data_IF_228256454115
#
_entry.id   IF_228256454115
#
_cell.length_a   1.000
_cell.length_b   1.000
_cell.length_c   1.000
_cell.angle_alpha   90.00
_cell.angle_beta   90.00
_cell.angle_gamma   90.00
#
_symmetry.space_group_name_H-M   'P 1'
#
loop_
_entity.id
_entity.type
_entity.pdbx_description
1 polymer ?
#
# COMPACT_ATOMS: atom_id res chain seq x y z
N UNK A 1 -24.83 -39.87 -3.52
CA UNK A 1 -25.45 -38.04 -3.69
C UNK A 1 -24.89 -37.23 -2.67
N UNK A 2 -25.08 -37.56 -1.36
CA UNK A 2 -24.33 -36.24 -0.40
C UNK A 2 -22.85 -36.47 -0.94
N UNK A 3 -22.29 -37.12 -1.11
CA UNK A 3 -20.92 -37.10 -1.47
C UNK A 3 -20.23 -36.65 -2.19
N UNK A 4 -21.09 -36.11 -3.49
CA UNK A 4 -20.86 -35.47 -4.80
C UNK A 4 -20.79 -34.11 -4.63
N UNK A 5 -22.59 -33.78 -4.01
CA UNK A 5 -22.43 -32.35 -3.39
C UNK A 5 -21.47 -31.77 -2.47
N UNK A 6 -20.94 -32.67 -1.37
CA UNK A 6 -19.83 -32.11 -0.76
C UNK A 6 -18.70 -31.87 -1.69
N UNK A 7 -18.47 -32.50 -2.37
CA UNK A 7 -16.97 -32.10 -3.44
C UNK A 7 -17.13 -30.97 -4.18
N UNK A 8 -18.73 -30.55 -4.67
CA UNK A 8 -18.82 -29.60 -5.50
C UNK A 8 -18.64 -28.40 -4.91
N UNK A 9 -19.41 -28.40 -3.66
CA UNK A 9 -19.69 -27.12 -2.47
C UNK A 9 -17.88 -26.57 -2.43
N UNK A 10 -17.10 -28.06 -1.79
CA UNK A 10 -15.90 -27.72 -2.11
C UNK A 10 -14.77 -26.97 -2.68
N UNK A 11 -15.16 -27.39 -4.06
CA UNK A 11 -15.12 -26.47 -5.53
C UNK A 11 -15.20 -25.08 -5.30
N UNK A 12 -16.78 -25.39 -5.17
CA UNK A 12 -17.43 -23.89 -5.47
C UNK A 12 -16.58 -22.65 -4.41
N UNK A 13 -16.70 -23.40 -3.41
CA UNK A 13 -15.84 -22.34 -1.93
C UNK A 13 -14.09 -22.02 -2.35
N UNK A 14 -13.60 -22.98 -2.84
CA UNK A 14 -11.94 -22.87 -3.11
C UNK A 14 -12.17 -21.89 -4.49
N UNK A 15 -12.83 -22.04 -5.37
CA UNK A 15 -13.12 -21.20 -6.91
C UNK A 15 -13.01 -19.24 -6.09
N UNK A 16 -14.36 -19.48 -5.18
CA UNK A 16 -14.41 -18.01 -4.72
C UNK A 16 -13.15 -17.41 -4.09
N UNK A 17 -12.75 -18.13 -3.23
CA UNK A 17 -11.40 -17.50 -2.85
C UNK A 17 -10.28 -17.07 -3.73
N UNK A 18 -10.02 -18.00 -4.71
CA UNK A 18 -8.88 -17.84 -5.44
C UNK A 18 -9.45 -16.41 -6.32
N UNK A 19 -10.84 -16.12 -6.45
CA UNK A 19 -11.12 -14.80 -7.46
C UNK A 19 -10.98 -13.70 -6.39
N UNK A 20 -11.22 -13.97 -5.30
CA UNK A 20 -10.84 -12.78 -4.06
C UNK A 20 -9.69 -12.35 -4.40
N UNK A 21 -8.69 -13.00 -4.27
CA UNK A 21 -7.35 -12.76 -4.09
C UNK A 21 -6.88 -11.96 -5.45
N UNK A 22 -7.54 -12.06 -6.89
CA UNK A 22 -7.14 -11.32 -7.78
C UNK A 22 -7.59 -9.62 -7.82
N UNK A 23 -8.30 -9.56 -6.95
CA UNK A 23 -9.02 -8.17 -7.49
C UNK A 23 -8.58 -7.43 -6.44
N UNK A 24 -7.18 -7.22 -5.78
CA UNK A 24 -6.76 -6.64 -4.93
C UNK A 24 -5.55 -5.78 -6.00
N UNK A 25 -5.92 -4.53 -5.79
CA UNK A 25 -5.34 -3.66 -6.95
C UNK A 25 -4.00 -3.41 -6.34
N UNK A 26 -2.83 -3.44 -7.17
CA UNK A 26 -1.86 -2.57 -6.57
C UNK A 26 -2.21 -1.44 -5.80
N UNK A 27 -0.97 -1.33 -4.60
CA UNK A 27 -0.62 -0.36 -3.85
C UNK A 27 -0.16 0.50 -4.55
N UNK A 28 -0.41 1.84 -4.47
CA UNK A 28 0.11 3.18 -5.33
C UNK A 28 1.30 3.51 -4.00
N UNK A 29 2.44 3.54 -5.25
CA UNK A 29 3.72 4.31 -4.08
C UNK A 29 4.13 5.20 -4.33
N UNK A 30 3.75 6.57 -3.30
CA UNK A 30 4.91 7.45 -3.44
C UNK A 30 5.97 7.99 -3.02
N UNK A 31 6.56 8.44 -3.87
CA UNK A 31 7.74 8.66 -3.05
C UNK A 31 8.01 10.61 -3.30
N UNK A 32 7.70 10.82 -1.77
CA UNK A 32 7.96 12.26 -1.60
C UNK A 32 9.10 13.31 -1.02
N UNK A 33 9.61 13.35 -2.01
CA UNK A 33 11.16 14.39 -1.59
C UNK A 33 11.27 15.69 -1.03
N UNK A 34 11.89 16.40 0.16
CA UNK A 34 12.18 17.44 0.00
C UNK A 34 13.72 17.70 0.57
N UNK A 35 13.85 19.39 0.34
CA UNK A 35 15.09 19.76 0.86
C UNK A 35 15.10 20.22 1.84
N UNK A 36 14.44 20.43 2.90
CA UNK A 36 14.49 20.81 4.26
C UNK A 36 15.24 20.25 5.14
N UNK A 37 16.51 20.48 5.94
CA UNK A 37 17.31 20.16 6.91
C UNK A 37 16.38 19.57 7.67
N UNK A 38 17.22 17.56 8.60
CA UNK A 38 16.59 17.40 9.47
C UNK A 38 15.96 18.24 11.22
N UNK A 39 14.82 17.62 10.87
CA UNK A 39 14.05 18.63 12.02
C UNK A 39 13.54 20.12 11.50
N UNK A 40 13.74 20.40 10.33
CA UNK A 40 12.82 21.46 9.64
C UNK A 40 11.71 21.43 9.79
N UNK A 41 10.75 22.23 9.41
CA UNK A 41 8.93 22.17 9.63
C UNK A 41 8.88 21.62 7.74
N UNK A 42 9.46 21.31 7.46
CA UNK A 42 8.99 20.57 6.04
C UNK A 42 9.78 19.11 6.09
N UNK A 43 10.69 18.54 6.80
CA UNK A 43 10.81 17.08 7.15
C UNK A 43 9.87 16.86 8.37
N UNK A 44 9.30 17.23 9.01
CA UNK A 44 8.31 17.42 10.54
C UNK A 44 6.96 17.15 9.57
N UNK A 45 6.41 18.00 8.67
CA UNK A 45 5.53 17.79 8.25
C UNK A 45 5.31 16.67 7.02
N UNK A 46 6.42 16.73 6.55
CA UNK A 46 6.27 15.28 5.50
C UNK A 46 6.19 14.13 6.38
N UNK A 47 6.97 14.20 6.91
CA UNK A 47 7.00 12.31 8.13
C UNK A 47 5.70 12.17 8.83
N UNK A 48 4.98 13.63 9.05
CA UNK A 48 3.28 13.08 9.58
C UNK A 48 2.41 12.79 8.76
N UNK A 49 2.48 13.44 7.72
CA UNK A 49 1.96 13.41 6.69
C UNK A 49 2.17 12.00 5.84
N UNK A 50 2.65 11.31 5.46
CA UNK A 50 3.13 10.52 5.08
C UNK A 50 3.23 9.07 6.31
N UNK A 51 3.16 9.44 7.71
CA UNK A 51 2.59 8.44 8.74
C UNK A 51 0.60 8.52 8.39
N UNK A 52 -0.14 10.06 8.71
CA UNK A 52 -0.95 9.95 8.23
C UNK A 52 -1.68 9.42 7.04
N UNK A 53 -1.26 9.16 6.48
CA UNK A 53 -1.29 8.79 4.94
C UNK A 53 -1.78 7.29 4.83
N UNK A 54 -0.67 6.45 5.27
CA UNK A 54 -0.43 5.18 5.22
C UNK A 54 -1.09 4.54 6.03
N UNK A 55 -1.76 5.56 7.33
CA UNK A 55 -2.62 4.85 8.25
C UNK A 55 -4.12 5.20 7.82
N UNK A 56 -4.75 6.11 7.07
CA UNK A 56 -5.69 6.10 7.26
C UNK A 56 -5.85 5.27 5.30
N UNK A 57 -4.93 5.05 4.55
CA UNK A 57 -5.00 4.71 3.28
C UNK A 57 -4.39 3.43 3.15
N UNK A 58 -4.58 2.32 4.54
CA UNK A 58 -3.58 0.80 4.27
C UNK A 58 -3.98 0.12 2.79
N UNK A 59 -3.10 -0.55 2.73
CA UNK A 59 -3.17 -1.20 1.20
C UNK A 59 -3.80 -0.44 -0.18
N UNK A 60 -3.97 0.57 0.31
CA UNK A 60 -4.10 1.64 -1.28
C UNK A 60 -3.18 2.64 -1.81
N UNK A 61 -2.37 3.11 -0.69
CA UNK A 61 -1.13 3.83 -0.74
C UNK A 61 -0.44 4.17 0.20
N UNK A 62 0.93 3.88 -0.40
CA UNK A 62 2.19 3.71 0.63
C UNK A 62 3.16 5.04 -0.12
N UNK A 63 3.58 5.92 1.27
CA UNK A 63 3.88 6.91 0.88
C UNK A 63 5.46 6.79 1.55
N UNK A 64 6.73 7.37 1.23
CA UNK A 64 7.73 7.15 1.74
C UNK A 64 8.34 8.69 1.31
N UNK A 65 8.75 8.98 2.33
CA UNK A 65 9.75 10.51 2.43
C UNK A 65 11.11 10.19 2.29
N UNK A 66 11.42 10.66 1.27
CA UNK A 66 13.17 11.07 1.23
C UNK A 66 13.32 12.69 1.32
N UNK A 67 14.11 12.56 2.22
CA UNK A 67 15.04 13.90 2.42
C UNK A 67 15.85 14.50 1.35
N UNK A 68 16.60 15.77 2.13
CA UNK A 68 17.80 16.33 1.45
C UNK A 68 18.57 15.16 0.57
N UNK A 69 18.63 14.95 -0.80
CA UNK A 69 19.86 14.23 -0.88
C UNK A 69 19.84 12.71 -0.98
N UNK A 70 18.55 12.42 -1.07
CA UNK A 70 18.77 11.16 -0.80
C UNK A 70 17.85 10.59 -2.19
N UNK A 71 16.89 11.55 -2.87
CA UNK A 71 16.71 11.46 -4.40
C UNK A 71 17.46 11.83 -5.63
N UNK A 72 18.50 12.40 -5.50
CA UNK A 72 19.38 12.78 -6.17
C UNK A 72 18.89 14.34 -6.36
N UNK A 73 19.53 15.19 -7.93
CA UNK A 73 19.34 16.44 -7.62
C UNK A 73 18.12 16.44 -9.11
N UNK A 74 17.16 17.60 -9.38
CA UNK A 74 16.25 17.53 -10.48
C UNK A 74 17.43 17.80 -11.49
N UNK A 75 18.43 17.36 -12.14
CA UNK A 75 19.33 17.81 -13.20
C UNK A 75 19.35 15.73 -13.37
#
# INVERSE_FOLDING_TARGET
>A
MKRKISVVIGIFSLSLTLWQALLQAQPISIRLGHVGFPGSLFAITADEYAKRVNTSLQGKVEVKVFHSSQLGSDE
#
